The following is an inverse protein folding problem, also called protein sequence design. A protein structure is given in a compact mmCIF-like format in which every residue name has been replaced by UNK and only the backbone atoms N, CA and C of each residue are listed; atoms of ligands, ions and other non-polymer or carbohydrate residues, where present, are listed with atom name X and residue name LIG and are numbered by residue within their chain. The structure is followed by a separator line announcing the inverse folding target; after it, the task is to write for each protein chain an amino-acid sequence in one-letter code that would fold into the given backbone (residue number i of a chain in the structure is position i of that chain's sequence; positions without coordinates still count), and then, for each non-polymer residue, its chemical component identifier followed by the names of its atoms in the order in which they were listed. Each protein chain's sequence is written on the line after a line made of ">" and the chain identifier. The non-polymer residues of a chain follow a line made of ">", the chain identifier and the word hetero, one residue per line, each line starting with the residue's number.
data_IF_710991136123
#
_entry.id   IF_710991136123
#
_cell.length_a   1.000
_cell.length_b   1.000
_cell.length_c   1.000
_cell.angle_alpha   90.00
_cell.angle_beta   90.00
_cell.angle_gamma   90.00
#
_symmetry.space_group_name_H-M   'P 1'
#
loop_
_entity.id
_entity.type
_entity.pdbx_description
1 polymer ?
#
# COMPACT_ATOMS: atom_id res chain seq x y z
N UNK A 1 3.82 15.31 1.82
CA UNK A 1 3.50 14.56 3.00
C UNK A 1 1.70 15.52 2.96
N UNK A 2 1.56 17.00 3.14
CA UNK A 2 0.97 17.62 3.09
C UNK A 2 -0.32 17.07 1.68
N UNK A 3 0.08 16.36 0.56
CA UNK A 3 -0.80 16.04 -0.06
C UNK A 3 -1.40 14.63 0.26
N UNK A 4 -0.66 13.81 0.86
CA UNK A 4 -1.36 12.71 1.68
C UNK A 4 -2.87 13.00 2.58
N UNK A 5 -2.20 13.84 3.18
CA UNK A 5 -3.15 14.43 5.07
C UNK A 5 -4.21 15.20 4.20
N UNK A 6 -4.03 16.22 2.90
CA UNK A 6 -4.74 17.70 2.67
C UNK A 6 -5.60 16.94 1.71
N UNK A 7 -4.90 17.11 0.51
CA UNK A 7 -5.40 16.26 -1.06
C UNK A 7 -6.26 15.12 -1.10
N UNK A 8 -5.84 14.14 -0.41
CA UNK A 8 -5.82 12.92 -0.81
C UNK A 8 -6.82 12.27 0.23
N UNK A 9 -6.62 12.87 1.80
CA UNK A 9 -7.58 12.85 2.67
C UNK A 9 -7.59 10.96 3.53
N UNK A 10 -5.81 10.95 3.57
CA UNK A 10 -4.73 10.04 4.27
C UNK A 10 -4.28 9.70 5.47
N UNK A 11 -4.65 9.69 6.19
CA UNK A 11 -3.75 9.73 7.38
C UNK A 11 -2.53 9.24 7.15
N UNK A 12 -1.03 9.97 7.42
CA UNK A 12 0.22 9.70 7.74
C UNK A 12 1.19 9.30 8.79
N UNK A 13 2.09 8.43 8.74
CA UNK A 13 2.77 7.66 10.23
C UNK A 13 4.01 8.25 9.76
N UNK A 14 5.37 8.86 10.89
CA UNK A 14 6.55 8.56 10.67
C UNK A 14 7.20 7.43 10.81
N UNK A 15 7.62 6.80 9.42
CA UNK A 15 8.35 5.67 9.49
C UNK A 15 9.91 5.19 9.47
N UNK A 16 10.11 4.33 9.98
CA UNK A 16 11.42 4.25 10.52
C UNK A 16 12.27 3.96 8.87
N UNK A 17 13.61 4.52 8.79
CA UNK A 17 14.82 4.13 7.76
C UNK A 17 15.57 3.09 7.74
N UNK A 18 15.81 2.37 6.45
CA UNK A 18 16.96 1.14 7.05
C UNK A 18 18.00 1.75 5.56
N UNK A 19 19.49 1.88 6.23
CA UNK A 19 20.56 2.00 5.60
C UNK A 19 21.39 0.73 6.24
N UNK A 20 21.85 0.68 4.87
CA UNK A 20 22.53 -0.77 4.56
C UNK A 20 22.34 -1.94 5.62
N UNK A 21 21.17 -2.87 5.51
CA UNK A 21 20.42 -3.72 6.38
C UNK A 21 20.03 -3.01 7.70
N UNK A 22 20.50 -1.88 8.64
CA UNK A 22 19.96 -1.86 9.68
C UNK A 22 19.03 -0.38 9.88
N UNK A 23 18.12 -0.92 10.83
CA UNK A 23 16.83 -0.43 11.18
C UNK A 23 17.28 0.96 11.98
N UNK A 24 16.66 2.47 11.24
CA UNK A 24 16.60 3.47 12.59
C UNK A 24 15.79 3.34 13.61
N UNK A 25 15.34 1.99 13.84
CA UNK A 25 14.59 1.76 14.93
C UNK A 25 15.34 1.20 16.24
N UNK A 26 16.41 1.15 15.68
CA UNK A 26 17.78 0.49 17.03
C UNK A 26 17.50 -1.17 16.93
N UNK A 27 16.55 -1.64 16.76
CA UNK A 27 16.70 -3.38 17.04
C UNK A 27 17.31 -3.84 15.90
N UNK A 28 18.10 -5.12 16.49
CA UNK A 28 18.85 -5.73 15.99
C UNK A 28 18.12 -6.63 15.02
N UNK A 29 17.00 -7.35 15.41
CA UNK A 29 15.96 -8.37 15.15
C UNK A 29 14.83 -7.46 14.23
N UNK A 30 14.62 -6.31 14.10
CA UNK A 30 14.32 -5.96 13.25
C UNK A 30 13.01 -6.72 12.12
N UNK A 31 12.27 -7.10 12.06
CA UNK A 31 11.50 -7.88 10.99
C UNK A 31 11.07 -6.89 9.63
N UNK A 32 11.16 -5.88 9.77
CA UNK A 32 11.01 -5.16 8.48
C UNK A 32 11.55 -3.66 8.36
N UNK A 33 13.05 -4.14 8.27
CA UNK A 33 13.67 -2.70 8.54
C UNK A 33 13.19 -1.90 7.38
N UNK A 34 12.77 -0.28 7.86
CA UNK A 34 12.73 0.58 6.96
C UNK A 34 10.89 0.61 6.37
N UNK A 35 10.40 -0.22 7.28
CA UNK A 35 8.79 -0.36 6.12
C UNK A 35 7.81 -0.38 7.75
N UNK A 36 8.02 0.10 8.69
CA UNK A 36 7.43 -0.06 10.16
C UNK A 36 7.53 1.48 10.60
N UNK A 37 6.41 1.89 11.30
CA UNK A 37 6.08 3.35 12.43
C UNK A 37 6.96 3.32 13.46
N UNK A 38 7.91 4.27 13.37
CA UNK A 38 8.77 5.07 14.36
C UNK A 38 7.91 4.72 15.55
N UNK A 39 8.69 4.28 16.89
CA UNK A 39 8.32 4.26 18.04
C UNK A 39 7.96 5.47 18.76
N UNK A 40 6.70 5.97 18.92
CA UNK A 40 6.21 7.01 19.72
C UNK A 40 5.85 8.22 18.56
N UNK A 41 6.32 7.77 17.23
CA UNK A 41 5.85 8.58 16.26
C UNK A 41 4.50 9.13 15.97
N UNK A 42 4.32 10.38 16.31
CA UNK A 42 2.48 10.77 16.14
C UNK A 42 1.87 10.41 14.94
N UNK A 43 0.80 10.27 14.85
CA UNK A 43 -0.27 9.40 13.77
C UNK A 43 -0.57 11.36 13.20
N UNK A 44 -0.95 11.14 12.03
CA UNK A 44 -0.82 12.50 11.67
C UNK A 44 -2.20 12.15 10.68
N UNK A 45 -3.58 12.75 11.39
CA UNK A 45 -4.86 12.33 10.35
C UNK A 45 -5.27 12.91 9.11
N UNK A 46 -6.14 12.33 8.30
CA UNK A 46 -6.64 13.39 6.67
C UNK A 46 -6.85 14.63 7.67
N UNK A 47 -7.07 15.49 6.90
CA UNK A 47 -7.32 16.81 6.91
C UNK A 47 -6.20 17.55 7.61
N UNK A 48 -4.96 17.54 8.14
CA UNK A 48 -3.97 17.55 9.00
C UNK A 48 -3.78 18.99 7.72
N UNK A 49 -3.10 20.08 8.64
CA UNK A 49 -2.32 21.15 7.57
C UNK A 49 -1.11 20.92 7.64
N UNK A 50 -0.47 21.80 6.71
CA UNK A 50 1.26 21.45 6.29
C UNK A 50 1.96 21.67 7.88
N UNK A 51 1.47 23.18 8.82
CA UNK A 51 2.16 23.00 9.52
C UNK A 51 1.92 21.72 11.04
N UNK A 52 1.11 21.28 11.05
CA UNK A 52 0.69 19.85 11.83
C UNK A 52 1.59 18.88 11.45
N UNK A 53 1.55 18.54 9.70
CA UNK A 53 2.45 17.67 9.36
C UNK A 53 4.29 18.26 9.78
N UNK A 54 4.58 19.49 9.17
CA UNK A 54 6.00 19.62 9.44
C UNK A 54 6.17 19.73 10.66
N UNK A 55 5.19 19.59 12.05
CA UNK A 55 5.75 19.48 13.60
C UNK A 55 5.66 18.32 13.95
N UNK A 56 5.01 17.41 12.91
CA UNK A 56 5.02 15.75 13.23
C UNK A 56 6.08 14.94 12.92
N UNK A 57 6.96 15.85 11.84
CA UNK A 57 7.99 14.99 11.16
C UNK A 57 9.11 15.73 12.20
N UNK A 58 9.51 17.07 12.84
CA UNK A 58 10.22 18.24 12.95
C UNK A 58 11.18 16.93 14.28
N UNK A 59 10.19 15.46 14.71
CA UNK A 59 10.74 15.29 15.70
C UNK A 59 11.47 13.74 15.46
N UNK A 60 11.07 13.46 13.95
CA UNK A 60 11.95 12.46 13.54
C UNK A 60 12.37 12.87 11.84
N UNK A 61 13.50 13.42 11.78
CA UNK A 61 14.13 13.94 10.71
C UNK A 61 14.50 12.85 9.45
N UNK A 62 14.08 13.04 8.13
CA UNK A 62 14.37 12.05 7.32
C UNK A 62 13.44 10.92 7.43
N UNK A 63 12.84 10.60 8.38
CA UNK A 63 11.44 9.84 8.44
C UNK A 63 10.73 9.72 7.08
N UNK A 64 10.62 7.74 6.66
CA UNK A 64 10.11 7.56 5.62
C UNK A 64 8.15 7.96 6.23
N UNK A 65 7.28 8.38 5.17
CA UNK A 65 6.02 8.59 5.12
C UNK A 65 5.93 7.33 4.99
N UNK A 66 4.61 6.77 6.05
CA UNK A 66 3.76 5.53 5.89
C UNK A 66 2.05 5.59 6.07
N UNK A 67 1.27 5.11 5.04
CA UNK A 67 0.18 5.07 5.45
C UNK A 67 -0.20 4.27 6.00
N UNK A 68 -1.53 4.25 7.00
CA UNK A 68 -2.71 3.47 7.88
C UNK A 68 -3.26 2.49 7.05
N UNK A 69 -2.81 1.07 6.62
CA UNK A 69 -4.10 0.93 6.11
C UNK A 69 -5.37 0.17 6.52
N UNK A 70 -6.57 -0.10 6.31
CA UNK A 70 -8.00 -0.18 6.91
C UNK A 70 -8.54 0.89 7.58
N UNK A 71 -8.06 2.10 7.22
CA UNK A 71 -8.69 3.12 7.61
C UNK A 71 -9.44 3.91 6.23
N UNK A 72 -8.45 4.68 5.79
CA UNK A 72 -8.89 5.26 4.39
C UNK A 72 -9.20 4.77 3.01
N UNK A 73 -8.63 3.10 3.05
CA UNK A 73 -8.46 2.01 2.15
C UNK A 73 -7.73 0.86 2.96
N UNK A 74 -8.49 -0.10 2.10
CA UNK A 74 -7.33 -1.51 2.39
C UNK A 74 -6.30 -1.88 0.96
N UNK A 75 -6.07 -2.93 0.97
CA UNK A 75 -4.97 -3.19 0.04
C UNK A 75 -4.67 -3.88 -1.04
N UNK A 76 -4.71 -4.73 -1.68
CA UNK A 76 -4.35 -6.03 -2.51
C UNK A 76 -3.04 -5.96 -3.23
N UNK A 77 -2.27 -6.60 -2.41
CA UNK A 77 -0.68 -7.07 -2.32
C UNK A 77 -0.52 -8.40 -3.76
N UNK A 78 0.39 -8.30 -4.72
CA UNK A 78 0.73 -8.96 -5.65
C UNK A 78 2.17 -8.56 -6.47
N UNK A 79 2.83 -9.85 -6.93
CA UNK A 79 4.18 -9.54 -7.74
C UNK A 79 3.91 -8.39 -8.66
N UNK A 80 4.92 -7.59 -8.69
CA UNK A 80 4.79 -6.68 -9.37
C UNK A 80 4.32 -6.70 -10.71
N UNK A 81 5.02 -7.46 -11.41
CA UNK A 81 4.89 -8.43 -13.19
C UNK A 81 3.62 -8.60 -13.27
N UNK A 82 2.64 -9.24 -12.30
CA UNK A 82 1.44 -9.58 -12.27
C UNK A 82 0.55 -8.01 -12.20
N UNK A 83 0.84 -7.23 -10.87
CA UNK A 83 0.40 -5.83 -11.43
C UNK A 83 0.37 -5.54 -12.48
N UNK A 84 1.54 -5.07 -12.88
CA UNK A 84 1.52 -3.94 -13.88
C UNK A 84 0.72 -4.62 -15.27
N UNK A 85 0.72 -5.74 -15.34
CA UNK A 85 -0.07 -6.65 -16.40
C UNK A 85 -1.58 -6.98 -15.95
N UNK A 86 -1.95 -6.71 -14.91
CA UNK A 86 -3.41 -6.40 -14.34
C UNK A 86 -3.71 -5.02 -14.62
N UNK A 87 -3.26 -4.17 -13.87
CA UNK A 87 -3.62 -3.11 -13.78
C UNK A 87 -4.10 -2.53 -15.87
N UNK A 88 -2.61 -2.17 -16.87
CA UNK A 88 -2.52 -2.53 -18.10
C UNK A 88 -3.96 -3.26 -18.88
N UNK A 89 -4.87 -4.03 -17.80
CA UNK A 89 -6.06 -4.93 -18.48
C UNK A 89 -7.52 -4.01 -17.91
N UNK A 90 -6.69 -4.32 -16.75
CA UNK A 90 -8.18 -3.19 -15.91
C UNK A 90 -8.70 -1.65 -16.77
N UNK A 91 -7.55 -1.01 -16.98
CA UNK A 91 -7.78 -0.18 -17.20
C UNK A 91 -7.84 -0.11 -19.12
N UNK A 92 -7.62 -1.06 -19.83
CA UNK A 92 -8.03 -1.42 -21.22
C UNK A 92 -10.02 -2.15 -20.97
N UNK A 93 -10.21 -2.32 -19.98
CA UNK A 93 -11.77 -2.72 -19.72
C UNK A 93 -12.40 -1.08 -18.90
N UNK A 94 -11.93 -0.57 -19.11
CA UNK A 94 -12.41 1.05 -18.28
C UNK A 94 -13.14 0.72 -17.03
N UNK A 95 -12.50 -0.41 -16.52
CA UNK A 95 -12.92 -0.70 -14.89
C UNK A 95 -12.27 0.27 -14.24
N UNK A 96 -12.93 0.43 -12.84
CA UNK A 96 -12.34 1.70 -12.15
C UNK A 96 -11.46 1.39 -11.04
N UNK A 97 -10.44 1.78 -11.27
CA UNK A 97 -8.97 1.39 -10.76
C UNK A 97 -8.56 2.60 -9.98
N UNK A 98 -8.34 2.11 -8.16
CA UNK A 98 -7.56 3.08 -7.37
C UNK A 98 -5.79 3.27 -7.55
N UNK A 99 -5.50 4.16 -6.45
CA UNK A 99 -3.88 3.95 -7.26
C UNK A 99 -3.26 2.73 -6.74
N UNK A 100 -2.32 3.08 -7.49
CA UNK A 100 -1.03 1.25 -7.55
C UNK A 100 -0.21 1.83 -6.82
N UNK A 101 0.57 1.59 -6.17
CA UNK A 101 1.76 1.84 -5.83
C UNK A 101 2.90 0.42 -6.25
N UNK A 102 4.23 0.23 -5.87
CA UNK A 102 5.12 -0.55 -6.51
C UNK A 102 6.48 -0.68 -5.32
N UNK A 103 6.96 -1.46 -4.75
CA UNK A 103 7.95 -0.88 -3.54
C UNK A 103 9.42 -2.22 -4.34
N UNK A 104 10.58 -1.39 -4.52
CA UNK A 104 11.46 -2.27 -4.73
C UNK A 104 11.91 -3.42 -4.46
N UNK A 105 10.78 -4.32 -3.49
CA UNK A 105 10.80 -5.40 -3.47
C UNK A 105 9.80 -6.45 -4.87
N UNK A 106 10.02 -5.96 -5.33
CA UNK A 106 8.72 -6.32 -6.79
C UNK A 106 7.48 -6.85 -6.23
N UNK A 107 6.47 -5.88 -4.81
CA UNK A 107 5.40 -6.28 -4.82
C UNK A 107 4.66 -4.61 -5.56
N UNK A 108 3.55 -5.12 -5.80
CA UNK A 108 2.08 -3.79 -6.12
C UNK A 108 1.35 -4.11 -5.01
N UNK A 109 0.89 -2.55 -4.49
CA UNK A 109 -0.19 -2.49 -3.80
C UNK A 109 -1.31 -1.97 -4.16
N UNK A 110 -2.63 -2.34 -4.76
CA UNK A 110 -3.92 -2.16 -5.18
C UNK A 110 -4.50 -1.52 -4.00
N UNK A 111 -4.89 -0.29 -4.33
CA UNK A 111 -5.80 0.74 -3.82
C UNK A 111 -7.08 0.15 -3.32
N UNK A 112 -7.88 -0.45 -2.46
CA UNK A 112 -9.29 -1.18 -2.62
C UNK A 112 -10.01 -0.42 -1.64
N UNK A 113 -11.60 -0.52 -1.30
CA UNK A 113 -12.27 -0.26 -0.02
C UNK A 113 -12.22 -0.44 0.68
N UNK A 114 -11.82 -0.38 2.02
CA UNK A 114 -11.79 -0.83 3.06
C UNK A 114 -12.74 -2.43 3.79
N UNK A 115 -12.48 -3.08 4.44
CA UNK A 115 -13.33 -4.33 4.27
C UNK A 115 -12.26 -5.46 3.73
N UNK A 116 -11.88 -5.39 2.42
CA UNK A 116 -11.47 -5.88 1.29
C UNK A 116 -10.31 -6.92 1.97
N UNK A 117 -9.43 -7.15 2.34
CA UNK A 117 -8.67 -7.73 3.15
C UNK A 117 -8.90 -8.41 4.07
N UNK A 118 -10.09 -8.78 4.93
CA UNK A 118 -10.62 -9.82 5.59
C UNK A 118 -11.78 -10.52 4.64
N UNK A 119 -12.44 -10.29 3.29
CA UNK A 119 -13.39 -10.70 2.82
C UNK A 119 -12.43 -11.27 1.19
N UNK A 120 -10.94 -10.78 1.53
CA UNK A 120 -10.35 -11.54 0.34
C UNK A 120 -10.27 -12.97 -0.07
N UNK A 121 -10.34 -13.88 0.73
CA UNK A 121 -10.51 -15.28 0.85
C UNK A 121 -11.49 -15.70 0.30
N UNK A 122 -12.88 -15.00 1.05
CA UNK A 122 -14.23 -15.26 0.52
C UNK A 122 -14.39 -14.85 -0.78
N UNK A 123 -14.08 -14.09 -1.00
CA UNK A 123 -14.33 -13.71 -2.28
C UNK A 123 -13.16 -14.68 -3.64
N UNK A 124 -12.36 -15.04 -3.23
CA UNK A 124 -11.44 -15.72 -4.06
C UNK A 124 -11.86 -16.72 -4.68
N UNK A 125 -12.46 -17.57 -3.24
CA UNK A 125 -13.49 -18.81 -3.23
C UNK A 125 -14.93 -18.78 -4.05
N UNK A 126 -15.52 -17.97 -3.75
CA UNK A 126 -16.39 -17.70 -4.54
C UNK A 126 -16.66 -17.21 -6.03
N UNK A 127 -15.39 -17.13 -6.49
CA UNK A 127 -14.96 -16.77 -7.93
C UNK A 127 -14.03 -18.24 -8.24
N UNK A 128 -14.24 -19.30 -7.55
CA UNK A 128 -13.70 -20.99 -7.64
C UNK A 128 -12.33 -20.84 -7.64
N UNK A 129 -11.63 -19.82 -6.98
CA UNK A 129 -10.32 -19.83 -6.38
C UNK A 129 -10.25 -20.99 -4.94
N UNK A 130 -10.40 -22.55 -4.79
CA UNK A 130 -10.16 -23.37 -3.70
C UNK A 130 -8.84 -23.32 -3.04
N UNK A 131 -7.89 -22.87 -3.67
CA UNK A 131 -6.35 -22.36 -3.40
C UNK A 131 -5.72 -21.23 -3.50
N UNK A 132 -6.32 -19.69 -2.79
CA UNK A 132 -6.20 -18.96 -3.18
C UNK A 132 -4.52 -18.30 -2.39
N UNK A 133 -3.78 -19.13 -1.38
CA UNK A 133 -2.63 -18.98 -0.91
C UNK A 133 -1.88 -19.62 -2.38
N UNK A 134 -1.76 -20.15 -3.54
CA UNK A 134 -1.54 -20.17 -4.99
C UNK A 134 -1.44 -19.42 -5.54
N UNK A 135 -1.99 -18.20 -5.79
CA UNK A 135 -2.18 -16.95 -6.21
C UNK A 135 -0.97 -15.44 -6.28
N UNK A 136 -0.33 -16.20 -4.64
CA UNK A 136 0.44 -14.63 -3.78
C UNK A 136 -0.12 -13.63 -4.17
N UNK A 137 -1.71 -13.60 -3.75
CA UNK A 137 -2.65 -12.69 -3.45
C UNK A 137 -2.93 -12.24 -1.62
N UNK A 138 -2.73 -11.36 -1.26
CA UNK A 138 -2.29 -11.01 0.20
C UNK A 138 -3.21 -9.65 0.48
N UNK A 139 -4.40 -9.57 1.58
CA UNK A 139 -4.65 -8.54 1.86
C UNK A 139 -4.33 -7.71 2.56
N UNK A 140 -3.90 -6.66 2.52
CA UNK A 140 -3.60 -5.71 3.88
C UNK A 140 -4.31 -4.91 4.40
N UNK A 141 -5.22 -5.28 5.52
CA UNK A 141 -5.79 -4.30 6.34
C UNK A 141 -5.42 -3.48 7.85
N UNK A 142 -6.37 -3.32 8.72
CA UNK A 142 -5.99 -2.60 9.80
C UNK A 142 -4.69 -3.32 10.35
N UNK A 143 -3.80 -2.34 11.15
CA UNK A 143 -2.93 -2.53 11.51
C UNK A 143 -1.50 -2.80 10.42
N UNK A 144 -1.85 -2.68 9.42
CA UNK A 144 -0.38 -3.06 8.27
C UNK A 144 -0.49 -1.52 7.68
N UNK A 145 0.76 -1.20 7.56
CA UNK A 145 1.17 0.06 6.99
C UNK A 145 2.10 -0.52 5.26
N UNK A 146 1.95 0.82 4.80
CA UNK A 146 2.57 0.42 3.36
C UNK A 146 3.52 2.16 3.45
N UNK A 147 4.46 2.22 2.57
CA UNK A 147 5.76 3.08 2.04
C UNK A 147 4.83 3.60 1.17
N UNK A 148 4.68 4.98 1.34
CA UNK A 148 4.05 5.89 0.74
C UNK A 148 5.30 6.53 -0.94
N UNK A 149 5.23 6.70 -2.13
CA UNK A 149 6.17 7.26 -2.35
C UNK A 149 6.59 8.70 -2.68
N UNK A 150 7.66 9.30 -2.92
CA UNK A 150 8.86 8.28 -3.11
C UNK A 150 9.78 8.22 -1.84
N UNK A 151 9.18 7.95 -1.11
CA UNK A 151 10.02 7.22 0.42
C UNK A 151 10.75 5.90 0.19
N UNK A 152 12.12 5.80 0.68
CA UNK A 152 12.50 4.42 0.61
C UNK A 152 11.82 3.72 1.56
N UNK A 153 11.87 2.27 0.78
CA UNK A 153 11.44 1.01 1.38
C UNK A 153 12.51 -0.21 1.84
N UNK A 154 12.85 -0.02 2.96
CA UNK A 154 13.74 -0.85 3.50
C UNK A 154 14.90 -1.06 3.04
N UNK A 155 15.88 0.58 2.64
CA UNK A 155 16.98 0.60 2.26
C UNK A 155 17.23 0.17 0.91
N UNK A 156 16.39 -0.87 -0.07
CA UNK A 156 16.57 -1.13 -1.52
C UNK A 156 15.89 0.08 -2.01
N UNK A 157 15.69 1.28 -1.96
CA UNK A 157 15.15 2.40 -2.92
C UNK A 157 13.61 2.77 -2.69
N UNK A 158 13.33 3.58 -3.46
CA UNK A 158 11.87 4.44 -2.92
C UNK A 158 10.79 3.67 -3.87
N UNK A 159 9.29 3.82 -2.83
CA UNK A 159 8.13 3.27 -3.65
C UNK A 159 8.04 3.89 -4.50
N UNK A 160 7.27 3.60 -5.64
CA UNK A 160 6.67 4.57 -6.96
C UNK A 160 5.23 4.15 -7.34
N UNK A 161 4.59 5.11 -7.35
CA UNK A 161 3.61 5.21 -8.34
C UNK A 161 3.55 4.01 -9.21
N UNK A 162 2.46 3.14 -9.31
CA UNK A 162 2.79 2.48 -11.08
C UNK A 162 1.38 3.26 -11.48
N UNK A 163 0.13 3.83 -11.10
CA UNK A 163 -0.71 4.51 -11.24
C UNK A 163 -1.26 5.69 -9.49
N UNK A 164 -0.73 6.44 -10.13
CA UNK A 164 -0.92 7.94 -9.14
C UNK A 164 -2.58 8.18 -8.27
N UNK A 165 -2.87 8.71 -7.16
CA UNK A 165 -4.08 8.92 -6.64
C UNK A 165 -4.50 10.26 -7.66
N UNK A 166 -5.73 9.68 -8.15
CA UNK A 166 -6.89 11.07 -8.61
C UNK A 166 -7.88 11.99 -7.50
N UNK A 167 -8.50 12.47 -7.52
CA UNK A 167 -9.21 13.16 -6.20
C UNK A 167 -10.03 12.31 -6.12
N UNK A 168 -11.07 11.54 -7.25
CA UNK A 168 -11.77 10.68 -6.76
C UNK A 168 -11.67 9.49 -6.53
N UNK A 169 -10.29 8.49 -6.99
CA UNK A 169 -9.43 7.55 -6.69
C UNK A 169 -9.49 7.08 -5.28
N UNK A 170 -8.71 8.35 -5.02
CA UNK A 170 -8.20 8.50 -3.79
C UNK A 170 -8.98 8.75 -2.41
N UNK A 171 -10.36 9.49 -2.48
CA UNK A 171 -11.53 9.14 -1.69
C UNK A 171 -12.40 8.54 -1.44
N UNK A 172 -12.46 7.74 -2.81
CA UNK A 172 -13.16 6.92 -3.28
C UNK A 172 -12.50 5.36 -3.78
N UNK A 173 -11.75 4.54 -3.11
CA UNK A 173 -11.20 3.52 -3.63
C UNK A 173 -12.04 2.41 -4.02
N UNK A 174 -12.05 1.62 -5.35
CA UNK A 174 -13.00 0.62 -5.85
C UNK A 174 -13.26 -0.54 -5.23
N UNK A 175 -14.52 -1.09 -5.03
CA UNK A 175 -14.12 -2.20 -4.49
C UNK A 175 -13.64 -3.25 -4.76
N UNK A 176 -12.80 -4.41 -4.21
CA UNK A 176 -11.75 -5.15 -4.59
C UNK A 176 -13.09 -6.56 -5.49
N UNK A 177 -13.99 -6.92 -5.58
CA UNK A 177 -14.59 -7.67 -6.84
C UNK A 177 -14.36 -6.54 -7.60
N UNK A 178 -13.93 -5.53 -7.75
CA UNK A 178 -13.72 -5.13 -9.50
C UNK A 178 -12.61 -5.80 -10.39
N UNK A 179 -11.95 -5.78 -9.21
CA UNK A 179 -10.48 -6.14 -9.55
C UNK A 179 -10.32 -7.57 -9.65
N UNK A 180 -10.38 -8.46 -8.38
CA UNK A 180 -10.11 -9.58 -8.30
C UNK A 180 -10.24 -10.66 -8.81
N UNK A 181 -10.94 -11.07 -10.04
CA UNK A 181 -10.84 -11.37 -11.27
C UNK A 181 -9.96 -11.32 -11.68
N UNK A 182 -9.56 -10.14 -12.63
CA UNK A 182 -8.32 -9.73 -13.39
C UNK A 182 -6.78 -10.40 -12.32
N UNK A 183 -6.79 -9.61 -11.10
CA UNK A 183 -5.56 -9.91 -10.77
C UNK A 183 -5.74 -11.41 -10.30
N UNK A 184 -6.46 -12.54 -9.91
CA UNK A 184 -6.53 -13.58 -9.90
C UNK A 184 -6.39 -14.47 -10.96
N UNK A 185 -6.79 -14.31 -12.05
CA UNK A 185 -6.43 -14.81 -13.89
C UNK A 185 -4.90 -14.72 -13.95
N UNK A 186 -4.58 -13.10 -13.70
CA UNK A 186 -3.15 -13.09 -14.51
C UNK A 186 -2.30 -13.62 -13.25
N UNK A 187 -2.40 -13.63 -11.99
CA UNK A 187 -1.58 -14.36 -11.22
C UNK A 187 -1.49 -15.58 -11.62
N UNK A 188 -1.99 -16.63 -11.63
CA UNK A 188 -2.44 -17.68 -12.05
C UNK A 188 -1.96 -18.35 -13.66
N UNK A 189 -1.99 -17.47 -14.61
CA UNK A 189 -1.19 -17.55 -15.49
C UNK A 189 -0.26 -17.16 -15.76
N UNK A 190 0.43 -16.41 -14.79
CA UNK A 190 2.29 -16.37 -14.46
C UNK A 190 2.89 -17.32 -14.20
N UNK A 191 2.21 -18.29 -13.22
CA UNK A 191 2.52 -19.41 -12.77
C UNK A 191 2.79 -20.81 -13.57
N UNK A 192 1.84 -20.63 -14.64
CA UNK A 192 1.63 -21.34 -15.77
C UNK A 192 2.80 -21.40 -16.97
#
# INVERSE_FOLDING_TARGET
>A
MAEFTGLWGWDVVPGARAAEGVCSCGRADCRAPGAHPLDFAPEVPAGSTLDEVTEAWAGFPGASVLLPVGRSFDVIEVAESVGCRALARLERMGLPVGPVTATPQGRAHFFVAVGAAAELPRLLYRMGWDAPSALDLRGLGRGRYITAPPSDHGGRGPARWLRPPGLDSATRPPEARLLLGTLAYVAHRSRA
#
